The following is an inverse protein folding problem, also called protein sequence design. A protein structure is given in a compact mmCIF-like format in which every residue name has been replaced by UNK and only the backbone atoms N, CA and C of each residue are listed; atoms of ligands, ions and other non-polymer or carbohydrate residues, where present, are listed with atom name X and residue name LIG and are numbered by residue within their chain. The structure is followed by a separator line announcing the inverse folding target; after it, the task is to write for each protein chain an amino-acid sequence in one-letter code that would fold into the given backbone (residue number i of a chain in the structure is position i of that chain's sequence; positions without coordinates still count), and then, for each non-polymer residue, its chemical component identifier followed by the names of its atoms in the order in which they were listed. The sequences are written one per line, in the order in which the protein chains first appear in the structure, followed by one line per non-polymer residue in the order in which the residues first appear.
data_IF_219485541507
#
_entry.id   IF_219485541507
#
_cell.length_a   1.000
_cell.length_b   1.000
_cell.length_c   1.000
_cell.angle_alpha   90.00
_cell.angle_beta   90.00
_cell.angle_gamma   90.00
#
_symmetry.space_group_name_H-M   'P 1'
#
loop_
_entity.id
_entity.type
_entity.pdbx_description
1 polymer ?
#
# COMPACT_ATOMS: atom_id res chain seq x y z
N UNK A 1 5.83 -8.46 -14.92
CA UNK A 1 6.04 -9.88 -14.11
C UNK A 1 4.76 -9.72 -12.91
N UNK A 2 3.68 -10.18 -13.08
CA UNK A 2 2.79 -10.55 -12.41
C UNK A 2 2.73 -12.05 -11.62
N UNK A 3 2.80 -11.67 -10.04
CA UNK A 3 2.95 -13.10 -9.79
C UNK A 3 1.21 -13.70 -9.59
N UNK A 4 0.88 -14.73 -10.20
CA UNK A 4 -0.66 -14.55 -10.15
C UNK A 4 -1.35 -15.41 -8.91
N UNK A 5 -0.18 -15.75 -8.19
CA UNK A 5 -0.38 -16.87 -6.79
C UNK A 5 -0.44 -15.91 -5.65
N UNK A 6 -1.45 -15.89 -4.63
CA UNK A 6 -1.38 -15.31 -3.61
C UNK A 6 -0.49 -16.09 -2.57
N UNK A 7 -0.15 -15.49 -1.68
CA UNK A 7 0.63 -15.99 -0.48
C UNK A 7 0.40 -15.63 0.79
N UNK A 8 0.33 -16.54 1.85
CA UNK A 8 -0.06 -16.11 3.27
C UNK A 8 0.65 -15.99 3.99
N UNK A 9 1.32 -15.06 4.99
CA UNK A 9 2.08 -14.67 5.92
C UNK A 9 2.98 -15.63 5.99
N UNK A 10 2.78 -16.88 6.95
CA UNK A 10 3.88 -17.87 6.53
C UNK A 10 4.49 -18.35 5.83
N UNK A 11 4.00 -18.59 4.45
CA UNK A 11 4.71 -18.31 2.98
C UNK A 11 5.52 -17.73 3.18
N UNK A 12 5.32 -16.36 3.12
CA UNK A 12 6.16 -15.14 3.09
C UNK A 12 6.97 -15.25 3.74
N UNK A 13 7.02 -15.52 5.19
CA UNK A 13 7.85 -15.59 6.28
C UNK A 13 8.95 -16.84 6.00
N UNK A 14 8.72 -17.83 5.37
CA UNK A 14 9.49 -18.86 4.76
C UNK A 14 10.45 -18.55 3.92
N UNK A 15 9.50 -17.57 2.98
CA UNK A 15 10.62 -16.86 1.53
C UNK A 15 11.48 -15.87 1.85
N UNK A 16 11.02 -15.16 3.13
CA UNK A 16 12.26 -14.49 3.32
C UNK A 16 12.92 -14.62 4.35
N UNK A 17 13.50 -15.78 4.99
CA UNK A 17 13.84 -16.13 5.46
C UNK A 17 15.32 -16.72 4.38
N UNK A 18 14.98 -17.02 3.39
CA UNK A 18 16.03 -17.49 2.40
C UNK A 18 16.82 -16.87 1.94
N UNK A 19 16.56 -15.37 2.44
CA UNK A 19 17.21 -14.20 1.77
C UNK A 19 17.49 -13.33 2.77
N UNK A 20 17.33 -13.91 4.54
CA UNK A 20 18.10 -13.26 4.92
C UNK A 20 16.79 -11.85 5.45
N UNK A 21 15.72 -11.50 5.30
CA UNK A 21 15.19 -10.72 5.24
C UNK A 21 13.86 -11.19 6.63
N UNK A 22 13.89 -10.28 7.29
CA UNK A 22 12.66 -10.15 8.51
C UNK A 22 11.41 -9.23 8.19
N UNK A 23 11.48 -8.24 7.69
CA UNK A 23 10.78 -7.16 7.06
C UNK A 23 10.30 -7.65 5.70
N UNK A 24 9.22 -7.38 5.66
CA UNK A 24 7.98 -7.29 4.54
C UNK A 24 7.19 -6.22 4.49
N UNK A 25 7.39 -4.27 3.89
CA UNK A 25 6.36 -3.60 4.28
C UNK A 25 5.23 -3.74 3.29
N UNK A 26 4.16 -3.85 3.94
CA UNK A 26 3.21 -4.12 3.73
C UNK A 26 2.28 -5.21 4.14
N UNK A 27 3.21 -6.12 4.83
CA UNK A 27 2.79 -7.46 5.37
C UNK A 27 3.02 -7.28 7.01
N UNK A 28 2.72 -7.08 7.78
CA UNK A 28 2.94 -6.91 9.07
C UNK A 28 2.96 -7.85 10.07
N UNK A 29 1.96 -9.27 9.37
CA UNK A 29 1.58 -10.16 9.88
C UNK A 29 2.56 -11.68 10.42
N UNK A 30 3.91 -10.93 9.46
CA UNK A 30 5.15 -12.02 9.16
C UNK A 30 5.73 -11.76 10.88
N UNK A 31 5.70 -10.71 11.01
CA UNK A 31 6.48 -10.49 12.42
C UNK A 31 6.05 -11.33 13.32
N UNK A 32 4.87 -11.52 13.60
CA UNK A 32 3.67 -13.24 14.41
C UNK A 32 4.18 -14.32 14.14
N UNK A 33 4.93 -14.95 13.16
CA UNK A 33 5.63 -16.05 12.45
C UNK A 33 6.20 -16.86 12.95
N UNK A 34 6.83 -17.74 13.49
CA UNK A 34 8.01 -17.75 14.11
C UNK A 34 8.32 -19.54 13.09
N UNK A 35 10.00 -20.01 13.55
CA UNK A 35 10.29 -21.09 12.32
C UNK A 35 9.83 -22.23 13.38
N UNK A 36 9.39 -22.26 14.92
CA UNK A 36 9.01 -23.67 15.69
C UNK A 36 8.28 -23.82 14.75
N UNK A 37 8.04 -25.71 14.61
CA UNK A 37 7.00 -27.03 13.57
C UNK A 37 5.97 -26.87 14.11
N UNK A 38 5.20 -25.49 13.62
CA UNK A 38 4.08 -25.72 14.25
C UNK A 38 3.18 -26.33 13.44
N UNK A 39 1.71 -26.46 13.10
CA UNK A 39 0.80 -27.12 12.01
C UNK A 39 1.02 -25.66 11.06
N UNK A 40 1.04 -24.80 11.27
CA UNK A 40 1.16 -23.67 10.39
C UNK A 40 2.54 -23.15 9.66
N UNK A 41 3.67 -23.68 9.88
CA UNK A 41 4.70 -24.13 9.26
C UNK A 41 4.36 -25.22 8.17
N UNK A 42 4.35 -25.92 8.42
CA UNK A 42 4.49 -27.43 7.88
C UNK A 42 3.16 -27.12 6.44
N UNK A 43 2.14 -26.56 7.12
CA UNK A 43 0.86 -25.78 6.11
C UNK A 43 1.54 -24.93 4.92
N UNK A 44 2.43 -24.03 5.69
CA UNK A 44 3.11 -23.42 4.56
C UNK A 44 3.85 -24.24 3.17
N UNK A 45 4.38 -24.83 4.02
CA UNK A 45 5.72 -25.27 3.13
C UNK A 45 5.30 -26.47 2.23
N UNK A 46 3.76 -27.17 2.50
CA UNK A 46 3.17 -28.16 1.78
C UNK A 46 2.63 -26.85 0.83
N UNK A 47 2.16 -26.04 0.84
CA UNK A 47 1.67 -25.04 -0.39
C UNK A 47 2.31 -24.94 -0.87
N UNK A 48 3.77 -24.32 -0.48
CA UNK A 48 5.16 -23.66 -1.44
C UNK A 48 5.43 -24.77 -2.28
N UNK A 49 4.95 -25.83 -2.32
CA UNK A 49 5.34 -26.90 -2.77
C UNK A 49 4.23 -26.84 -3.63
N UNK A 50 3.17 -27.28 -3.45
CA UNK A 50 2.02 -26.96 -4.60
C UNK A 50 2.32 -26.31 -5.26
N UNK A 51 2.09 -25.27 -5.04
CA UNK A 51 2.51 -23.87 -5.78
C UNK A 51 3.91 -24.00 -6.67
N UNK A 52 4.61 -24.92 -6.97
CA UNK A 52 5.77 -25.24 -7.59
C UNK A 52 6.42 -24.46 -7.66
N UNK A 53 6.92 -23.36 -6.13
CA UNK A 53 7.70 -22.46 -5.39
C UNK A 53 8.87 -23.52 -5.18
N UNK A 54 9.23 -24.12 -4.46
CA UNK A 54 10.33 -25.05 -3.97
C UNK A 54 9.77 -26.68 -4.17
N UNK A 55 10.95 -27.28 -4.35
CA UNK A 55 10.76 -28.87 -5.11
C UNK A 55 10.46 -29.65 -3.34
N UNK A 56 10.03 -31.09 -4.12
CA UNK A 56 10.43 -32.32 -3.11
C UNK A 56 11.40 -32.27 -2.33
N UNK A 57 12.45 -31.52 -2.22
CA UNK A 57 13.89 -31.37 -1.35
C UNK A 57 13.63 -30.33 -0.93
N UNK A 58 12.55 -29.24 -0.79
CA UNK A 58 12.81 -28.21 -0.27
C UNK A 58 13.96 -27.19 -1.30
N UNK A 59 14.20 -27.49 -2.11
CA UNK A 59 15.18 -26.55 -3.24
C UNK A 59 14.36 -25.11 -4.37
N UNK A 60 14.65 -24.08 -4.15
CA UNK A 60 14.01 -22.94 -5.07
C UNK A 60 13.53 -24.10 -6.38
N UNK A 61 12.77 -23.93 -7.03
CA UNK A 61 12.12 -23.87 -8.44
C UNK A 61 12.57 -22.63 -9.04
N UNK A 62 12.55 -23.07 -10.50
CA UNK A 62 12.53 -21.39 -11.33
C UNK A 62 11.79 -20.67 -11.17
N UNK A 63 10.67 -21.27 -10.67
CA UNK A 63 8.82 -19.79 -10.52
C UNK A 63 9.70 -19.55 -9.16
N UNK A 64 9.88 -20.47 -7.94
CA UNK A 64 10.26 -19.75 -6.50
C UNK A 64 11.57 -19.05 -6.55
N UNK A 65 12.66 -18.98 -7.68
CA UNK A 65 13.15 -18.41 -7.79
C UNK A 65 13.36 -16.46 -8.26
N UNK A 66 12.23 -16.75 -9.44
CA UNK A 66 11.42 -15.23 -9.74
C UNK A 66 10.58 -14.70 -8.71
N UNK A 67 10.17 -14.96 -7.65
CA UNK A 67 9.33 -14.98 -6.56
C UNK A 67 10.54 -14.02 -5.30
N UNK A 68 11.40 -15.12 -5.14
CA UNK A 68 12.82 -14.82 -4.32
C UNK A 68 13.29 -13.64 -4.89
N UNK A 69 13.59 -13.04 -5.97
CA UNK A 69 14.00 -11.86 -6.90
C UNK A 69 13.47 -11.24 -7.06
N UNK A 70 12.29 -11.35 -6.92
CA UNK A 70 10.64 -10.01 -6.55
C UNK A 70 11.07 -9.26 -4.97
N UNK A 71 11.01 -10.64 -4.17
CA UNK A 71 11.16 -10.32 -2.89
C UNK A 71 12.38 -9.35 -2.18
N UNK A 72 13.54 -9.87 -2.99
CA UNK A 72 14.64 -9.14 -2.94
C UNK A 72 14.66 -8.00 -3.08
N UNK A 73 13.85 -7.74 -4.60
CA UNK A 73 14.01 -5.94 -4.89
C UNK A 73 13.25 -5.55 -4.48
N UNK A 74 11.93 -6.05 -4.28
CA UNK A 74 10.83 -5.33 -3.50
C UNK A 74 12.02 -4.88 -1.69
N UNK A 75 12.37 -5.68 -1.00
CA UNK A 75 12.87 -5.47 0.16
C UNK A 75 13.99 -5.03 0.36
N UNK A 76 14.70 -4.47 -0.90
CA UNK A 76 15.97 -3.22 -0.84
C UNK A 76 15.70 -2.17 -0.95
N UNK A 77 14.50 -2.02 -1.23
CA UNK A 77 14.29 0.02 -1.13
C UNK A 77 14.23 0.21 0.25
N UNK A 78 14.47 1.56 0.57
CA UNK A 78 14.00 2.35 1.63
C UNK A 78 12.92 3.20 1.57
N UNK A 79 12.16 3.77 0.74
CA UNK A 79 10.80 4.33 0.42
C UNK A 79 9.52 3.85 0.06
N UNK A 80 8.52 3.34 0.50
CA UNK A 80 7.32 2.60 -0.11
C UNK A 80 6.58 4.18 0.30
N UNK A 81 5.51 3.36 -0.84
CA UNK A 81 4.24 4.22 -0.26
C UNK A 81 2.74 3.64 -0.51
N UNK A 82 1.80 3.70 -0.18
CA UNK A 82 0.88 2.53 -0.31
C UNK A 82 -0.23 3.61 -0.60
N UNK A 83 -1.57 2.57 -1.16
CA UNK A 83 -2.73 3.39 -1.50
C UNK A 83 -3.97 2.35 -1.25
N UNK A 84 -4.68 2.68 0.10
CA UNK A 84 -5.39 1.44 0.45
C UNK A 84 -4.94 0.03 0.96
N UNK A 85 -5.08 -1.40 0.36
CA UNK A 85 -4.22 -2.01 0.76
C UNK A 85 -3.22 -2.66 -0.27
N UNK A 86 -2.63 -1.63 -1.11
CA UNK A 86 -1.59 -1.81 -1.98
C UNK A 86 -0.57 -1.02 -1.61
N UNK A 87 0.82 -1.72 -1.28
CA UNK A 87 1.68 -1.06 -0.80
C UNK A 87 2.89 -1.48 -2.14
N UNK A 88 3.81 -0.41 -2.10
CA UNK A 88 4.74 -0.35 -3.78
C UNK A 88 6.12 0.23 -3.61
N UNK A 89 6.92 0.22 -4.12
CA UNK A 89 8.07 0.87 -4.22
C UNK A 89 8.36 0.78 -5.31
N UNK A 90 9.22 1.74 -6.02
CA UNK A 90 9.51 2.23 -7.74
C UNK A 90 11.18 2.00 -7.66
N UNK A 91 11.77 1.81 -8.79
CA UNK A 91 12.84 1.60 -9.55
C UNK A 91 12.68 2.78 -11.17
N UNK A 92 13.33 3.81 -10.90
CA UNK A 92 13.09 4.41 -12.18
C UNK A 92 11.36 4.31 -12.39
N UNK A 93 11.11 3.87 -13.70
CA UNK A 93 9.69 4.03 -14.07
C UNK A 93 8.97 3.08 -13.80
N UNK A 94 9.53 1.62 -13.10
CA UNK A 94 9.00 0.44 -12.51
C UNK A 94 8.56 0.39 -10.93
N UNK A 95 7.16 0.21 -10.78
CA UNK A 95 6.55 -0.17 -9.21
C UNK A 95 6.92 -1.72 -9.27
N UNK A 96 7.03 -2.17 -8.22
CA UNK A 96 6.66 -3.29 -7.40
C UNK A 96 5.62 -3.14 -6.27
N UNK A 97 4.96 -4.10 -6.69
CA UNK A 97 3.73 -3.65 -5.19
C UNK A 97 2.67 -4.75 -4.73
N UNK A 98 2.97 -4.72 -3.74
CA UNK A 98 2.41 -6.16 -2.62
C UNK A 98 0.73 -5.29 -2.53
N UNK A 99 0.10 -6.35 -2.64
CA UNK A 99 -1.18 -6.23 -2.73
C UNK A 99 -1.73 -6.84 -1.41
N UNK A 100 -2.74 -7.08 -0.43
CA UNK A 100 -3.20 -7.70 0.56
C UNK A 100 -4.73 -7.99 0.09
N UNK A 101 -4.70 -9.23 -0.34
CA UNK A 101 -6.43 -9.71 -0.37
C UNK A 101 -6.69 -10.43 0.60
N UNK A 102 -8.53 -11.21 0.17
CA UNK A 102 -8.65 -12.09 1.23
C UNK A 102 -7.49 -13.30 1.87
N UNK A 103 -7.47 -14.12 0.72
CA UNK A 103 -6.58 -14.95 0.96
C UNK A 103 -5.32 -15.12 1.27
N UNK A 104 -4.85 -13.40 1.03
CA UNK A 104 -3.16 -13.25 1.17
C UNK A 104 -2.87 -12.22 0.47
N UNK A 105 -1.25 -12.25 0.24
CA UNK A 105 -0.78 -11.15 -0.80
C UNK A 105 -0.03 -11.49 -1.96
N UNK A 106 -0.65 -10.76 -3.17
CA UNK A 106 -0.58 -10.90 -4.38
C UNK A 106 0.60 -10.03 -4.80
N UNK A 107 1.44 -10.40 -5.44
CA UNK A 107 2.58 -9.59 -6.23
C UNK A 107 2.51 -9.00 -7.82
N UNK A 108 2.22 -7.57 -7.77
CA UNK A 108 2.33 -6.78 -8.95
C UNK A 108 3.66 -5.94 -9.30
N UNK A 109 3.90 -5.63 -11.07
CA UNK A 109 4.86 -4.67 -10.94
C UNK A 109 3.72 -4.01 -12.43
N UNK A 110 3.91 -2.29 -11.85
CA UNK A 110 3.00 -1.86 -12.90
C UNK A 110 4.18 -0.09 -13.32
N UNK A 111 3.93 0.68 -13.66
CA UNK A 111 4.33 2.18 -13.88
C UNK A 111 3.71 2.61 -12.94
N UNK A 112 4.33 3.78 -12.79
CA UNK A 112 3.47 4.87 -11.86
C UNK A 112 2.22 5.26 -12.60
N UNK A 113 2.15 5.48 -13.80
CA UNK A 113 0.87 5.62 -14.88
C UNK A 113 0.01 4.88 -14.71
N UNK A 114 0.14 3.49 -15.38
CA UNK A 114 -0.88 2.39 -15.11
C UNK A 114 -1.18 2.23 -13.52
N UNK A 115 -0.64 2.64 -12.58
CA UNK A 115 -1.12 2.46 -10.93
C UNK A 115 -2.06 3.44 -10.84
N UNK A 116 -1.47 4.86 -11.20
CA UNK A 116 -2.37 5.85 -11.00
C UNK A 116 -3.76 5.94 -11.73
N UNK A 117 -3.84 5.15 -13.08
CA UNK A 117 -4.88 4.64 -13.68
C UNK A 117 -5.89 3.71 -12.65
N UNK A 118 -5.06 2.75 -12.28
CA UNK A 118 -6.15 2.04 -11.80
C UNK A 118 -6.81 2.81 -10.35
N UNK A 119 -6.25 2.99 -9.82
CA UNK A 119 -6.35 4.02 -8.47
C UNK A 119 -7.77 4.87 -9.20
N UNK A 120 -7.38 5.83 -10.10
CA UNK A 120 -8.51 6.86 -10.51
C UNK A 120 -9.53 5.77 -10.81
N UNK A 121 -9.71 4.67 -11.54
CA UNK A 121 -10.96 3.62 -12.34
C UNK A 121 -11.30 2.91 -10.80
N UNK A 122 -10.66 2.82 -10.15
CA UNK A 122 -11.02 1.84 -8.83
C UNK A 122 -12.17 2.58 -7.52
N UNK A 123 -11.08 3.88 -7.75
CA UNK A 123 -11.78 5.14 -6.45
C UNK A 123 -12.19 5.95 -6.46
N UNK A 124 -13.91 5.79 -6.31
CA UNK A 124 -14.75 7.08 -6.28
C UNK A 124 -14.88 8.23 -5.49
N UNK A 125 -13.88 8.84 -4.78
CA UNK A 125 -13.35 9.66 -3.95
C UNK A 125 -12.34 10.50 -5.16
N UNK A 126 -11.74 9.78 -6.18
CA UNK A 126 -10.91 10.37 -6.82
C UNK A 126 -11.96 11.34 -8.22
N UNK A 127 -12.77 10.78 -8.60
CA UNK A 127 -13.61 10.59 -8.89
C UNK A 127 -15.05 11.81 -9.28
N UNK A 128 -14.67 12.27 -7.88
CA UNK A 128 -16.50 12.58 -7.57
C UNK A 128 -16.38 14.42 -8.40
N UNK A 129 -17.11 15.33 -8.16
CA UNK A 129 -17.14 16.74 -8.25
C UNK A 129 -17.41 17.35 -7.39
N UNK A 130 -15.95 18.03 -6.77
CA UNK A 130 -16.21 19.01 -5.62
C UNK A 130 -17.39 19.86 -5.97
N UNK A 131 -17.95 19.40 -4.76
CA UNK A 131 -19.25 20.23 -4.66
C UNK A 131 -19.23 21.74 -4.66
N UNK A 132 -20.59 22.10 -5.34
CA UNK A 132 -20.59 23.78 -5.55
C UNK A 132 -19.75 24.53 -4.90
N UNK A 133 -19.39 24.57 -3.70
CA UNK A 133 -18.41 25.58 -3.45
C UNK A 133 -17.11 24.83 -2.94
N UNK A 134 -15.88 26.00 -3.22
CA UNK A 134 -15.17 25.94 -3.41
C UNK A 134 -14.38 25.81 -1.81
N UNK A 135 -14.00 24.41 -1.15
CA UNK A 135 -13.43 24.32 0.32
C UNK A 135 -12.01 24.70 0.84
N UNK A 136 -12.01 25.64 0.81
CA UNK A 136 -10.13 25.95 0.87
C UNK A 136 -10.15 25.15 2.19
N UNK A 137 -8.66 24.88 2.16
CA UNK A 137 -8.37 23.92 2.96
C UNK A 137 -8.22 24.10 4.40
N UNK A 138 -8.95 24.35 5.21
CA UNK A 138 -9.24 24.45 6.38
C UNK A 138 -8.88 23.29 7.44
N UNK A 139 -8.69 23.63 8.46
CA UNK A 139 -8.65 22.80 9.99
C UNK A 139 -9.87 22.64 10.82
N UNK A 140 -10.22 21.77 10.98
CA UNK A 140 -11.61 21.24 11.39
C UNK A 140 -11.10 21.57 13.47
N UNK A 141 -10.80 22.85 13.80
CA UNK A 141 -10.52 23.27 15.45
C UNK A 141 -11.74 22.39 16.06
N UNK A 142 -13.05 22.56 15.69
CA UNK A 142 -14.16 21.95 16.90
C UNK A 142 -13.55 20.86 17.53
N UNK A 143 -13.40 20.51 18.47
CA UNK A 143 -13.38 18.93 19.18
C UNK A 143 -14.60 17.96 19.02
N UNK A 144 -15.94 18.57 19.33
CA UNK A 144 -17.08 17.65 19.36
C UNK A 144 -17.08 17.06 17.60
N UNK A 145 -16.88 18.02 16.53
CA UNK A 145 -16.49 17.72 15.42
C UNK A 145 -15.34 16.64 15.31
N UNK A 146 -14.60 16.76 15.02
CA UNK A 146 -13.49 15.87 15.26
C UNK A 146 -13.67 14.67 16.01
N UNK A 147 -14.42 14.47 16.97
CA UNK A 147 -14.61 13.32 17.09
C UNK A 147 -16.06 12.26 16.85
N UNK A 148 -17.05 13.37 16.16
CA UNK A 148 -17.92 12.81 15.36
C UNK A 148 -17.38 11.86 13.99
N UNK A 149 -16.45 12.83 13.60
CA UNK A 149 -16.04 12.79 11.83
C UNK A 149 -15.06 11.27 12.54
N UNK A 150 -13.97 11.45 13.53
CA UNK A 150 -13.18 9.68 13.58
C UNK A 150 -14.16 8.80 13.81
N UNK A 151 -15.61 8.77 14.38
CA UNK A 151 -16.33 7.47 14.29
C UNK A 151 -16.89 7.44 13.39
N UNK A 152 -17.35 8.82 12.48
CA UNK A 152 -17.76 8.41 11.40
C UNK A 152 -16.72 8.10 10.06
N UNK A 153 -15.97 7.53 10.39
CA UNK A 153 -14.83 6.70 9.04
C UNK A 153 -15.73 5.87 8.54
N UNK A 154 -15.97 5.55 7.37
CA UNK A 154 -16.72 4.86 6.78
C UNK A 154 -16.05 3.66 5.30
N UNK A 155 -16.60 2.84 5.50
CA UNK A 155 -16.13 2.02 3.89
C UNK A 155 -15.53 2.37 2.51
N UNK A 156 -16.30 3.97 2.33
CA UNK A 156 -15.57 5.03 1.39
C UNK A 156 -14.65 5.36 1.95
N UNK A 157 -13.53 4.86 1.98
CA UNK A 157 -12.36 5.51 2.65
C UNK A 157 -10.91 5.01 1.83
N UNK A 158 -10.08 6.14 1.46
CA UNK A 158 -8.89 6.26 0.36
C UNK A 158 -7.74 6.74 1.69
N UNK A 159 -7.15 6.03 1.84
CA UNK A 159 -6.02 5.75 2.80
C UNK A 159 -4.61 5.72 2.02
N UNK A 160 -3.63 7.06 1.68
CA UNK A 160 -2.64 7.47 1.34
C UNK A 160 -1.51 7.30 2.07
N UNK A 161 -0.31 6.84 1.98
CA UNK A 161 0.60 7.23 2.43
C UNK A 161 2.21 6.80 2.30
N UNK A 162 3.22 7.15 3.05
CA UNK A 162 4.67 6.67 2.46
C UNK A 162 5.02 5.90 3.84
N UNK A 163 6.12 5.06 3.99
CA UNK A 163 6.59 4.73 4.93
C UNK A 163 8.39 4.80 4.40
N UNK A 164 9.19 5.02 5.39
CA UNK A 164 10.45 4.80 5.32
C UNK A 164 11.22 3.65 6.07
N UNK A 165 12.41 3.32 5.56
CA UNK A 165 12.63 2.02 6.25
C UNK A 165 14.27 2.30 6.44
N UNK A 166 14.62 2.13 7.60
CA UNK A 166 16.10 2.32 7.94
C UNK A 166 16.65 1.39 8.58
N UNK A 167 17.74 0.88 8.30
CA UNK A 167 18.24 -0.63 9.08
C UNK A 167 17.84 -2.01 9.48
N UNK A 168 16.78 -2.02 8.29
CA UNK A 168 15.26 -2.90 8.17
C UNK A 168 14.12 -2.97 9.26
N UNK A 169 14.17 -1.60 10.08
CA UNK A 169 12.60 -1.31 10.56
C UNK A 169 12.14 -0.11 9.84
N UNK A 170 11.16 0.20 10.29
CA UNK A 170 10.20 1.09 9.56
C UNK A 170 10.70 2.46 10.90
N UNK A 171 10.96 3.44 10.01
CA UNK A 171 11.21 4.74 10.68
C UNK A 171 10.45 5.78 10.83
N UNK A 172 9.86 5.83 9.39
CA UNK A 172 8.27 6.63 9.56
C UNK A 172 7.40 6.91 9.22
N UNK A 173 6.10 6.41 9.57
CA UNK A 173 4.51 6.39 8.46
C UNK A 173 4.88 7.71 8.29
N UNK A 174 4.18 8.50 7.56
CA UNK A 174 2.62 9.24 6.79
C UNK A 174 1.96 8.44 6.67
N UNK A 175 0.83 8.68 7.05
CA UNK A 175 -0.81 8.76 6.09
C UNK A 175 -1.60 10.32 6.30
N UNK A 176 -2.43 9.64 5.04
CA UNK A 176 -4.16 10.63 4.97
C UNK A 176 -5.03 9.56 4.49
N UNK A 177 -5.86 10.07 5.63
CA UNK A 177 -7.46 9.28 4.86
C UNK A 177 -7.92 10.59 4.04
N UNK A 178 -9.14 10.16 3.63
CA UNK A 178 -9.95 10.54 3.04
C UNK A 178 -11.49 10.51 2.88
N UNK A 179 -12.49 10.77 2.84
CA UNK A 179 -13.87 10.33 2.74
C UNK A 179 -14.80 11.23 3.14
N UNK A 180 -15.68 10.91 2.82
CA UNK A 180 -17.22 12.15 2.06
C UNK A 180 -18.10 12.42 3.93
N UNK A 181 -18.03 13.37 4.28
CA UNK A 181 -19.38 13.52 5.09
C UNK A 181 -20.21 14.39 5.00
N UNK A 182 -21.21 14.65 4.64
CA UNK A 182 -22.59 15.48 4.65
C UNK A 182 -22.23 16.12 3.33
N UNK A 183 -21.76 15.76 2.16
CA UNK A 183 -20.83 15.96 1.21
C UNK A 183 -19.67 16.70 1.19
N UNK A 184 -19.35 17.28 2.16
CA UNK A 184 -17.63 17.53 2.04
C UNK A 184 -16.92 16.47 2.32
N UNK A 185 -15.89 16.71 1.24
CA UNK A 185 -14.63 15.68 1.49
C UNK A 185 -14.40 16.32 2.84
N UNK A 186 -13.06 15.31 3.60
CA UNK A 186 -12.85 15.28 4.54
C UNK A 186 -11.03 14.65 4.79
N UNK A 187 -10.15 15.54 5.04
CA UNK A 187 -9.18 14.91 5.19
C UNK A 187 -8.33 14.57 6.57
N UNK A 188 -8.03 14.21 7.01
CA UNK A 188 -7.39 13.28 8.29
C UNK A 188 -5.79 13.18 7.84
N UNK A 189 -4.94 13.86 8.31
CA UNK A 189 -3.54 13.92 8.58
C UNK A 189 -3.24 13.14 9.51
N UNK A 190 -2.94 11.50 9.91
CA UNK A 190 -2.77 10.54 10.91
C UNK A 190 -2.14 11.09 11.66
N UNK A 191 -0.72 11.45 10.73
CA UNK A 191 0.30 11.69 11.37
C UNK A 191 0.42 12.90 12.27
N UNK A 192 0.21 14.28 12.13
CA UNK A 192 -0.15 15.14 12.97
C UNK A 192 -1.66 15.08 13.75
N UNK A 193 -2.94 14.39 13.47
CA UNK A 193 -3.70 13.82 14.47
C UNK A 193 -4.94 15.66 14.05
N UNK A 194 -4.86 15.74 12.72
CA UNK A 194 -5.58 16.96 11.88
C UNK A 194 -6.32 16.92 11.01
N UNK A 195 -7.22 17.39 11.40
CA UNK A 195 -8.75 16.97 10.03
C UNK A 195 -9.09 18.51 9.04
N UNK A 196 -9.14 17.92 8.08
CA UNK A 196 -9.55 19.37 7.37
C UNK A 196 -11.18 19.24 6.49
N UNK A 197 -11.44 20.17 6.21
CA UNK A 197 -12.08 20.22 4.85
C UNK A 197 -11.22 20.11 3.74
N UNK A 198 -11.45 19.98 2.86
CA UNK A 198 -10.15 20.09 1.53
C UNK A 198 -11.05 19.64 0.54
N UNK A 199 -10.49 19.86 -0.56
CA UNK A 199 -11.03 19.80 -2.06
C UNK A 199 -10.62 18.47 -3.28
N UNK A 200 -11.16 18.57 -3.55
CA UNK A 200 -11.20 17.76 -4.69
C UNK A 200 -9.40 18.01 -5.85
N UNK A 201 -9.17 18.94 -5.88
CA UNK A 201 -7.90 19.14 -6.43
C UNK A 201 -6.75 18.53 -5.65
N UNK A 202 -6.95 18.98 -4.64
CA UNK A 202 -6.22 18.83 -2.86
C UNK A 202 -5.54 17.43 -2.88
N UNK A 203 -7.02 16.71 -3.24
CA UNK A 203 -6.67 15.34 -2.67
C UNK A 203 -6.53 14.47 -4.27
N UNK A 204 -6.76 15.21 -5.56
CA UNK A 204 -5.78 14.73 -6.49
C UNK A 204 -4.43 14.71 -6.81
N UNK A 205 -3.98 16.23 -5.77
CA UNK A 205 -2.36 16.44 -5.97
C UNK A 205 -1.84 15.69 -4.86
N UNK A 206 -2.23 15.49 -3.89
CA UNK A 206 -2.04 14.59 -2.71
C UNK A 206 -1.60 12.77 -3.33
N UNK A 207 -2.65 12.58 -3.78
CA UNK A 207 -1.83 11.50 -4.98
C UNK A 207 -1.10 11.06 -6.03
N UNK A 208 -1.21 12.00 -6.71
CA UNK A 208 0.12 12.41 -7.75
C UNK A 208 1.53 12.69 -6.89
N UNK A 209 1.38 13.58 -6.19
CA UNK A 209 2.31 14.11 -5.57
C UNK A 209 3.24 12.43 -4.33
N UNK A 210 2.25 11.91 -3.78
CA UNK A 210 2.61 10.90 -3.25
C UNK A 210 3.37 9.54 -4.06
N UNK A 211 2.73 9.41 -5.49
CA UNK A 211 3.31 8.54 -6.00
C UNK A 211 4.80 9.33 -7.10
N UNK A 212 5.25 10.34 -6.67
CA UNK A 212 5.82 11.00 -7.42
C UNK A 212 6.03 11.37 -8.81
N UNK A 213 5.01 11.47 -9.44
CA UNK A 213 4.70 12.19 -10.46
C UNK A 213 4.95 13.08 -11.00
N UNK A 214 5.62 13.48 -12.34
CA UNK A 214 6.23 14.86 -12.54
C UNK A 214 5.16 15.41 -13.38
N UNK A 215 4.65 16.54 -12.98
CA UNK A 215 3.43 17.38 -13.77
C UNK A 215 4.79 17.77 -15.04
N UNK A 216 3.75 17.77 -16.02
CA UNK A 216 3.92 18.59 -17.51
C UNK A 216 3.37 19.50 -17.04
N UNK A 217 5.13 20.83 -17.41
CA UNK A 217 4.93 22.00 -17.35
C UNK A 217 3.73 22.87 -18.40
N UNK A 218 2.66 23.12 -18.60
CA UNK A 218 1.86 23.88 -19.56
C UNK A 218 0.74 22.62 -19.29
N UNK A 219 0.47 21.81 -18.81
CA UNK A 219 -0.53 21.13 -19.20
C UNK A 219 -1.47 20.93 -18.00
N UNK A 220 -2.55 22.19 -18.22
CA UNK A 220 -3.86 22.34 -16.94
C UNK A 220 -4.32 21.27 -16.84
N UNK A 221 -3.80 20.52 -15.13
CA UNK A 221 -5.08 20.04 -14.61
C UNK A 221 -4.80 20.93 -13.26
N UNK A 222 -4.20 22.05 -12.63
CA UNK A 222 -4.22 22.67 -11.76
C UNK A 222 -3.41 24.18 -12.29
N UNK A 223 -4.00 24.85 -13.34
CA UNK A 223 -3.78 26.10 -13.74
C UNK A 223 -5.01 26.82 -13.77
#
# INVERSE_FOLDING_TARGET
MTIKESFTPEELFILLQSIDKRLLVGCPEIQDCSLSPTESSKKAEQSLKKKEIIDAQNNLTKHGADVIRFLELYSKNQKYIFVNNCFMTFYDTKGIGIIKGEDGYLFTQFTRQQFLEEVYLTNELLRGESGKNPVVHNEIINNKEKETLLEAVDSQLLSIGEIKVHDAKISTVKEWLFFIKEEKLIEIDVTTKKIYHTSQELLNKRVVDTLGIEYEKGGGWFD
#
